data_IF_092564587468
#
_entry.id   IF_092564587468
#
_cell.length_a   1.000
_cell.length_b   1.000
_cell.length_c   1.000
_cell.angle_alpha   90.00
_cell.angle_beta   90.00
_cell.angle_gamma   90.00
#
_symmetry.space_group_name_H-M   'P 1'
#
loop_
_entity.id
_entity.type
_entity.pdbx_description
1 polymer ?
#
# COMPACT_ATOMS: atom_id res chain seq x y z
N UNK A 1 -44.80 15.46 29.12
CA UNK A 1 -44.70 16.41 28.05
C UNK A 1 -43.88 15.72 27.16
N UNK A 2 -44.46 15.59 26.37
CA UNK A 2 -43.28 14.52 24.67
C UNK A 2 -42.47 15.88 24.14
N UNK A 3 -41.31 15.83 23.96
CA UNK A 3 -40.45 16.56 23.41
C UNK A 3 -41.03 16.86 21.53
N UNK A 4 -40.91 18.22 21.08
CA UNK A 4 -41.55 18.67 19.96
C UNK A 4 -40.43 18.09 18.62
N UNK A 5 -41.08 18.05 17.46
CA UNK A 5 -39.77 17.87 16.51
C UNK A 5 -39.02 18.80 16.33
N UNK A 6 -39.44 20.64 16.60
CA UNK A 6 -38.31 21.45 16.83
C UNK A 6 -36.92 21.06 17.97
N UNK A 7 -37.61 20.21 19.15
CA UNK A 7 -36.75 19.78 19.66
C UNK A 7 -35.41 19.19 19.76
N UNK A 8 -36.06 17.80 18.96
CA UNK A 8 -34.92 16.96 17.77
C UNK A 8 -34.43 17.34 16.95
N UNK A 9 -34.77 18.31 16.32
CA UNK A 9 -33.92 19.23 14.98
C UNK A 9 -32.71 20.19 16.24
N UNK A 10 -33.08 20.81 16.93
CA UNK A 10 -32.33 21.60 17.94
C UNK A 10 -31.24 21.20 18.79
N UNK A 11 -31.51 19.37 19.26
CA UNK A 11 -30.69 18.60 19.86
C UNK A 11 -29.74 18.20 18.56
N UNK A 12 -30.14 17.73 17.76
CA UNK A 12 -29.44 17.23 16.45
C UNK A 12 -28.33 18.31 16.05
N UNK A 13 -28.49 19.35 15.81
CA UNK A 13 -27.51 20.18 15.25
C UNK A 13 -26.78 20.53 16.46
N UNK A 14 -26.98 20.91 18.11
CA UNK A 14 -25.88 20.69 18.74
C UNK A 14 -24.86 20.07 19.12
N UNK A 15 -25.88 18.40 19.02
CA UNK A 15 -25.15 17.28 18.65
C UNK A 15 -24.06 17.11 18.02
N UNK A 16 -24.07 17.72 16.61
CA UNK A 16 -23.59 17.40 15.23
C UNK A 16 -22.14 17.64 15.87
N UNK A 17 -21.65 18.76 16.32
CA UNK A 17 -20.75 19.14 16.55
C UNK A 17 -19.73 18.50 17.42
N UNK A 18 -20.47 17.69 18.26
CA UNK A 18 -19.68 16.92 19.30
C UNK A 18 -19.80 15.13 19.17
N UNK A 19 -20.14 14.83 17.95
CA UNK A 19 -20.40 13.48 17.40
C UNK A 19 -19.03 13.24 17.06
N UNK A 20 -17.94 13.72 16.30
CA UNK A 20 -16.98 13.25 15.85
C UNK A 20 -15.61 12.87 16.77
N UNK A 21 -16.06 13.69 18.39
CA UNK A 21 -15.51 13.37 19.60
C UNK A 21 -16.01 11.95 20.34
N UNK A 22 -16.88 11.57 19.71
CA UNK A 22 -17.32 10.48 20.82
C UNK A 22 -17.13 9.04 19.86
N UNK A 23 -16.13 8.24 20.73
CA UNK A 23 -15.60 6.80 20.37
C UNK A 23 -16.84 6.06 20.38
N UNK A 24 -18.27 5.69 19.33
CA UNK A 24 -19.18 5.25 19.76
C UNK A 24 -18.85 3.72 19.90
N UNK A 25 -17.66 3.50 18.82
CA UNK A 25 -17.14 1.73 18.15
C UNK A 25 -16.62 1.19 19.48
N UNK A 26 -16.47 2.20 20.73
CA UNK A 26 -15.97 1.37 22.04
C UNK A 26 -16.99 1.15 23.10
N UNK A 27 -17.91 1.39 22.60
CA UNK A 27 -18.92 0.99 23.77
C UNK A 27 -19.13 -0.99 23.35
N UNK A 28 -20.17 -1.12 24.60
CA UNK A 28 -20.54 -2.91 24.54
C UNK A 28 -22.16 -2.51 23.32
N UNK A 29 -22.31 -3.56 23.08
CA UNK A 29 -23.35 -4.05 22.15
C UNK A 29 -24.58 -3.44 23.30
N UNK A 30 -24.34 -3.61 24.59
CA UNK A 30 -25.25 -3.30 25.56
C UNK A 30 -25.55 -1.64 25.46
N UNK A 31 -24.27 -1.06 25.48
CA UNK A 31 -24.18 0.27 26.01
C UNK A 31 -24.54 0.85 24.91
N UNK A 32 -24.62 0.45 23.21
CA UNK A 32 -25.22 0.62 22.75
C UNK A 32 -26.37 0.80 22.20
N UNK A 33 -26.74 0.01 22.89
CA UNK A 33 -28.55 -0.72 22.16
C UNK A 33 -29.15 0.49 23.53
N UNK A 34 -28.39 0.37 25.12
CA UNK A 34 -28.96 1.53 26.46
C UNK A 34 -28.84 2.77 26.01
N UNK A 35 -27.73 3.26 25.52
CA UNK A 35 -27.18 5.01 25.51
C UNK A 35 -27.09 5.39 24.21
N UNK A 36 -27.31 4.68 23.13
CA UNK A 36 -26.58 5.32 21.95
C UNK A 36 -28.51 5.28 21.16
N UNK A 37 -28.45 3.99 20.87
CA UNK A 37 -29.68 3.51 19.72
C UNK A 37 -31.46 4.39 20.26
N UNK A 38 -31.71 4.68 21.50
CA UNK A 38 -33.00 5.82 21.57
C UNK A 38 -32.32 7.10 21.07
N UNK A 39 -31.48 7.63 20.45
CA UNK A 39 -31.35 8.67 19.99
C UNK A 39 -30.83 8.59 18.70
N UNK A 40 -31.08 7.52 17.32
CA UNK A 40 -30.73 6.83 16.42
C UNK A 40 -31.91 8.40 15.16
N UNK A 41 -32.33 9.05 15.83
CA UNK A 41 -33.48 9.80 14.71
C UNK A 41 -32.33 10.80 15.00
N UNK A 42 -31.38 11.81 15.80
CA UNK A 42 -30.83 12.64 16.00
C UNK A 42 -28.70 12.33 15.41
N UNK A 43 -28.94 10.89 15.22
CA UNK A 43 -27.66 10.56 14.85
C UNK A 43 -27.33 11.00 13.06
N UNK A 44 -26.64 11.09 12.67
CA UNK A 44 -26.21 11.47 11.15
C UNK A 44 -26.80 9.82 10.28
N UNK A 45 -27.03 9.70 9.23
CA UNK A 45 -27.61 8.42 8.86
C UNK A 45 -26.76 7.87 8.28
N UNK A 46 -25.51 8.04 7.57
CA UNK A 46 -24.20 7.37 7.70
C UNK A 46 -23.56 6.40 8.78
N UNK A 47 -23.50 7.05 9.69
CA UNK A 47 -23.09 6.88 11.46
C UNK A 47 -23.66 5.82 11.75
N UNK A 48 -25.28 6.07 12.08
CA UNK A 48 -26.00 4.93 12.20
C UNK A 48 -26.28 4.04 11.90
N UNK A 49 -26.14 3.94 10.81
CA UNK A 49 -26.08 2.42 9.78
C UNK A 49 -24.70 1.69 10.02
N UNK A 50 -23.94 2.26 10.02
CA UNK A 50 -22.39 1.92 10.63
C UNK A 50 -22.40 0.74 11.75
N UNK A 51 -23.13 1.67 12.85
CA UNK A 51 -23.72 1.36 14.01
C UNK A 51 -24.24 0.44 14.84
N UNK A 52 -25.87 -0.07 13.78
CA UNK A 52 -26.36 -0.91 13.40
C UNK A 52 -25.44 -1.90 13.51
N UNK A 53 -24.91 -1.62 11.98
CA UNK A 53 -24.29 -3.21 11.87
C UNK A 53 -22.98 -3.71 12.42
N UNK A 54 -22.10 -2.93 13.03
CA UNK A 54 -21.49 -3.04 14.05
C UNK A 54 -22.10 -4.11 15.16
N UNK A 55 -23.17 -3.41 16.05
CA UNK A 55 -23.84 -3.78 16.98
C UNK A 55 -24.88 -4.65 17.63
N UNK A 56 -25.43 -4.76 16.65
CA UNK A 56 -27.26 -5.60 16.35
C UNK A 56 -27.17 -6.34 14.57
N UNK A 57 -26.79 -6.57 14.09
CA UNK A 57 -26.28 -7.52 12.93
C UNK A 57 -24.81 -8.42 13.16
N UNK A 58 -24.74 -8.81 14.42
CA UNK A 58 -23.83 -9.82 14.16
C UNK A 58 -24.61 -10.95 14.86
N UNK A 59 -24.50 -11.92 14.38
CA UNK A 59 -25.33 -13.62 14.47
C UNK A 59 -24.35 -13.81 15.62
N UNK A 60 -26.03 -13.67 16.79
CA UNK A 60 -26.32 -14.41 18.14
C UNK A 60 -25.39 -15.62 18.39
N UNK A 61 -24.06 -15.44 18.92
CA UNK A 61 -23.23 -16.51 19.54
C UNK A 61 -21.87 -16.03 20.40
N UNK A 62 -22.41 -16.22 21.94
CA UNK A 62 -21.72 -15.91 22.76
C UNK A 62 -21.52 -16.62 24.39
N UNK A 63 -20.30 -17.17 24.94
CA UNK A 63 -19.80 -16.51 25.45
C UNK A 63 -18.05 -16.49 25.81
N UNK A 64 -17.29 -15.76 25.35
CA UNK A 64 -16.27 -14.96 25.94
C UNK A 64 -14.89 -15.86 26.44
N UNK A 65 -13.54 -15.89 26.42
CA UNK A 65 -12.84 -14.36 25.96
C UNK A 65 -11.51 -14.61 25.86
N UNK A 66 -10.75 -13.26 25.47
CA UNK A 66 -9.17 -13.84 24.48
C UNK A 66 -8.94 -14.14 23.39
N UNK A 67 -8.27 -13.68 22.25
CA UNK A 67 -6.81 -12.78 22.85
C UNK A 67 -7.13 -11.73 21.70
N UNK A 68 -6.90 -10.64 21.86
CA UNK A 68 -6.55 -9.26 21.00
C UNK A 68 -6.28 -9.51 19.60
N UNK A 69 -6.47 -9.84 18.82
CA UNK A 69 -5.88 -9.53 17.29
C UNK A 69 -6.49 -8.18 17.22
N UNK A 70 -5.12 -7.27 16.79
CA UNK A 70 -5.74 -5.89 15.99
C UNK A 70 -6.24 -5.82 15.18
N UNK A 71 -7.77 -5.51 14.66
CA UNK A 71 -8.22 -5.90 13.75
C UNK A 71 -8.10 -4.31 13.18
N UNK A 72 -7.38 -3.80 12.36
CA UNK A 72 -6.93 -2.67 12.02
C UNK A 72 -7.90 -1.58 11.74
N UNK A 73 -7.73 -0.73 12.08
CA UNK A 73 -8.76 0.41 12.34
C UNK A 73 -9.20 1.00 10.12
N UNK A 74 -10.20 0.57 9.76
CA UNK A 74 -11.01 0.85 8.53
C UNK A 74 -10.61 2.04 7.91
N UNK A 75 -8.67 1.45 7.49
CA UNK A 75 -8.42 3.14 6.73
C UNK A 75 -9.49 3.55 5.65
N UNK A 76 -10.25 4.83 5.76
CA UNK A 76 -10.82 5.48 5.34
C UNK A 76 -10.27 5.60 3.35
N UNK A 77 -10.88 5.26 2.49
CA UNK A 77 -9.88 5.66 1.08
C UNK A 77 -10.22 6.93 0.74
N UNK A 78 -8.94 7.52 -0.09
CA UNK A 78 -9.35 9.00 -0.36
C UNK A 78 -9.60 9.38 -1.49
N UNK A 79 -10.58 9.12 -1.82
CA UNK A 79 -11.47 8.95 -3.50
C UNK A 79 -12.82 9.45 -3.22
N UNK A 80 -12.93 10.44 -4.33
CA UNK A 80 -14.36 11.21 -4.51
C UNK A 80 -15.02 10.71 -5.64
N UNK A 81 -14.96 9.41 -6.12
CA UNK A 81 -15.81 8.74 -7.07
C UNK A 81 -16.23 7.34 -6.46
N UNK A 82 -15.35 6.32 -5.83
CA UNK A 82 -15.83 4.64 -4.71
C UNK A 82 -15.77 5.01 -3.49
N UNK A 83 -16.18 4.25 -3.15
CA UNK A 83 -16.28 4.01 -1.66
C UNK A 83 -15.74 2.80 -1.14
N UNK A 84 -15.34 2.67 -0.01
CA UNK A 84 -14.79 1.64 0.95
C UNK A 84 -15.13 0.29 0.21
N UNK A 85 -16.76 -0.06 -0.02
CA UNK A 85 -17.26 -0.91 -0.08
C UNK A 85 -16.59 -1.22 -2.08
N UNK A 86 -16.49 -0.63 -2.54
CA UNK A 86 -16.16 -0.61 -4.01
C UNK A 86 -14.51 -1.44 -4.06
N UNK A 87 -13.44 -0.50 -3.63
CA UNK A 87 -12.64 -0.78 -3.39
C UNK A 87 -12.47 -2.63 -2.88
N UNK A 88 -12.96 -2.86 -1.83
CA UNK A 88 -12.95 -4.08 -0.98
C UNK A 88 -13.34 -4.75 -2.11
N UNK A 89 -14.04 -5.24 -3.21
CA UNK A 89 -14.27 -5.28 -3.85
C UNK A 89 -13.91 -5.35 -5.17
N UNK A 90 -13.30 -4.63 -5.44
CA UNK A 90 -11.85 -4.46 -6.84
C UNK A 90 -11.03 -4.63 -6.19
N UNK A 91 -10.49 -4.86 -4.97
CA UNK A 91 -9.05 -5.47 -4.45
C UNK A 91 -9.48 -7.54 -4.45
N UNK A 92 -10.84 -7.64 -3.85
CA UNK A 92 -11.48 -9.08 -4.48
C UNK A 92 -10.83 -9.99 -5.94
N UNK A 93 -11.03 -8.39 -6.67
CA UNK A 93 -10.69 -9.19 -8.49
C UNK A 93 -9.40 -8.92 -8.49
N UNK A 94 -8.75 -7.99 -7.39
CA UNK A 94 -7.05 -8.34 -8.27
C UNK A 94 -6.36 -9.89 -7.40
N UNK A 95 -7.10 -10.08 -6.67
CA UNK A 95 -6.68 -11.34 -5.69
C UNK A 95 -7.16 -12.81 -6.54
N UNK A 96 -8.01 -12.57 -7.60
CA UNK A 96 -9.08 -13.34 -8.08
C UNK A 96 -9.74 -14.21 -7.22
N UNK A 97 -10.35 -13.70 -5.88
CA UNK A 97 -10.99 -14.40 -5.52
C UNK A 97 -12.58 -14.49 -5.75
N UNK A 98 -13.49 -15.34 -4.94
CA UNK A 98 -14.88 -15.63 -5.67
C UNK A 98 -15.21 -14.48 -4.37
N UNK A 99 -16.43 -13.90 -4.50
CA UNK A 99 -17.15 -13.08 -3.49
C UNK A 99 -17.17 -13.29 -2.51
N UNK A 100 -17.76 -14.98 -2.32
CA UNK A 100 -17.96 -15.83 -0.99
C UNK A 100 -16.13 -15.53 -0.63
N UNK A 101 -15.68 -15.95 -0.81
CA UNK A 101 -13.96 -16.12 0.29
C UNK A 101 -13.90 -14.72 1.02
N UNK A 102 -13.36 -15.11 2.34
CA UNK A 102 -13.06 -14.31 3.13
C UNK A 102 -11.76 -13.82 2.91
N UNK A 103 -11.96 -12.40 2.60
CA UNK A 103 -10.61 -11.79 2.02
C UNK A 103 -9.24 -11.51 3.00
N UNK A 104 -8.58 -12.68 2.96
CA UNK A 104 -6.86 -12.63 3.31
C UNK A 104 -6.31 -11.57 3.26
N UNK A 105 -5.84 -10.34 2.58
CA UNK A 105 -4.88 -9.34 2.14
C UNK A 105 -5.92 -7.70 2.11
N UNK A 106 -5.62 -6.72 3.06
CA UNK A 106 -5.60 -5.56 2.57
C UNK A 106 -5.14 -4.70 2.01
N UNK A 107 -6.30 -4.20 0.82
CA UNK A 107 -4.91 -3.34 -0.11
C UNK A 107 -5.31 -1.85 0.57
N UNK A 108 -3.98 -1.12 0.84
CA UNK A 108 -4.18 0.39 1.05
C UNK A 108 -4.19 1.49 -0.38
N UNK A 109 -5.19 2.45 -0.28
CA UNK A 109 -5.10 2.77 -1.73
C UNK A 109 -4.36 4.22 -1.48
N UNK A 110 -3.69 4.19 -2.51
CA UNK A 110 -2.90 5.63 -2.39
C UNK A 110 -3.53 6.33 -3.44
N UNK A 111 -3.90 7.73 -3.12
CA UNK A 111 -4.02 8.31 -4.87
C UNK A 111 -2.85 9.22 -4.64
N UNK A 112 -2.34 8.86 -6.70
CA UNK A 112 -1.27 9.34 -7.16
C UNK A 112 -1.59 10.35 -7.76
N UNK A 113 -2.86 10.28 -9.02
CA UNK A 113 -3.43 11.15 -9.79
C UNK A 113 -4.83 11.33 -9.41
N UNK A 114 -5.51 12.59 -9.64
CA UNK A 114 -6.77 13.31 -9.46
C UNK A 114 -7.15 13.96 -10.60
N UNK A 115 -7.84 13.60 -11.88
CA UNK A 115 -7.61 14.78 -12.29
C UNK A 115 -8.51 16.27 -12.14
N UNK A 116 -9.62 16.07 -11.04
CA UNK A 116 -9.53 17.98 -10.44
C UNK A 116 -8.82 18.00 -9.75
N UNK A 117 -7.93 17.81 -9.59
CA UNK A 117 -6.93 18.15 -8.77
C UNK A 117 -5.54 18.50 -9.35
N UNK A 118 -5.13 17.52 -10.62
CA UNK A 118 -4.19 17.28 -11.60
C UNK A 118 -3.67 17.86 -12.72
N UNK A 119 -5.30 18.01 -12.77
CA UNK A 119 -5.94 17.91 -14.96
C UNK A 119 -6.00 16.34 -15.22
N UNK A 120 -7.04 16.72 -16.60
CA UNK A 120 -7.55 16.04 -17.49
C UNK A 120 -6.14 16.18 -19.05
N UNK A 121 -4.96 15.25 -18.80
CA UNK A 121 -4.08 14.96 -19.93
C UNK A 121 -3.32 14.36 -20.01
N UNK A 122 -3.38 13.32 -20.83
CA UNK A 122 -1.96 12.13 -21.30
C UNK A 122 -0.62 12.63 -20.94
N UNK A 123 -0.08 14.57 -21.21
CA UNK A 123 0.98 14.63 -20.17
C UNK A 123 1.23 14.68 -18.84
N UNK A 124 0.55 14.65 -18.20
CA UNK A 124 -0.01 14.93 -16.37
C UNK A 124 -0.22 13.32 -15.97
N UNK A 125 -0.82 12.78 -16.91
CA UNK A 125 -0.93 11.18 -16.82
C UNK A 125 0.57 10.48 -16.61
N UNK A 126 1.25 10.53 -17.94
CA UNK A 126 2.63 9.97 -18.23
C UNK A 126 3.84 11.05 -17.09
N UNK A 127 3.35 12.23 -16.48
CA UNK A 127 4.40 12.53 -16.15
C UNK A 127 4.02 11.81 -14.19
N UNK A 128 3.12 11.57 -13.86
CA UNK A 128 3.04 10.97 -12.51
C UNK A 128 3.13 9.11 -12.48
N UNK A 129 2.33 8.94 -13.44
CA UNK A 129 2.43 7.61 -13.16
C UNK A 129 2.86 6.43 -14.40
N UNK A 130 3.65 7.40 -15.22
CA UNK A 130 4.98 6.48 -15.85
C UNK A 130 5.79 5.79 -14.83
N UNK A 131 6.38 4.77 -14.98
CA UNK A 131 6.78 3.95 -13.97
C UNK A 131 6.34 3.18 -12.68
N UNK A 132 5.17 3.49 -12.34
CA UNK A 132 4.07 2.96 -11.93
C UNK A 132 3.71 1.96 -12.17
N UNK A 133 3.16 0.93 -11.42
CA UNK A 133 2.75 -0.82 -11.61
C UNK A 133 1.71 -0.78 -10.43
N UNK A 134 1.03 -1.68 -10.96
CA UNK A 134 -0.34 -2.18 -9.84
C UNK A 134 -0.96 -0.96 -9.63
N UNK A 135 -1.00 -0.21 -10.46
CA UNK A 135 -2.52 1.04 -10.27
C UNK A 135 -3.59 0.76 -10.82
N UNK A 136 -4.89 1.41 -10.21
CA UNK A 136 -6.41 1.24 -10.54
C UNK A 136 -6.83 2.77 -11.16
N UNK A 137 -6.73 2.47 -12.63
CA UNK A 137 -7.98 3.97 -12.90
C UNK A 137 -8.98 3.87 -12.53
N UNK A 138 -9.80 4.68 -11.96
CA UNK A 138 -11.18 5.05 -12.03
C UNK A 138 -11.35 6.18 -12.74
N UNK A 139 -12.74 5.87 -12.99
CA UNK A 139 -12.98 7.21 -14.09
C UNK A 139 -14.60 7.12 -13.82
N UNK A 140 -14.93 8.65 -14.05
CA UNK A 140 -16.36 8.61 -13.52
C UNK A 140 -16.93 9.40 -14.92
N UNK A 141 -17.83 9.05 -15.26
CA UNK A 141 -18.36 9.75 -16.61
C UNK A 141 -19.01 11.00 -16.39
N UNK A 142 -18.87 11.98 -17.05
CA UNK A 142 -19.64 13.17 -17.05
C UNK A 142 -20.82 12.53 -17.44
N UNK A 143 -21.66 13.70 -16.73
CA UNK A 143 -23.59 13.58 -16.68
C UNK A 143 -23.69 12.42 -16.31
N UNK A 144 -23.27 11.67 -15.86
CA UNK A 144 -23.76 10.31 -15.34
C UNK A 144 -23.19 9.67 -14.18
N UNK A 145 -23.62 9.02 -13.56
CA UNK A 145 -23.19 7.60 -12.99
C UNK A 145 -22.79 6.58 -12.69
N UNK A 146 -22.28 6.67 -13.90
CA UNK A 146 -21.19 5.62 -14.75
C UNK A 146 -19.96 5.56 -14.48
N UNK A 147 -19.40 4.37 -13.44
CA UNK A 147 -18.02 4.79 -12.83
C UNK A 147 -17.33 3.48 -13.99
N UNK A 148 -16.59 3.80 -15.01
CA UNK A 148 -15.67 2.81 -16.08
C UNK A 148 -14.52 2.73 -14.78
N UNK A 149 -13.51 2.10 -15.37
CA UNK A 149 -12.00 1.36 -14.36
C UNK A 149 -11.16 0.55 -14.96
N UNK A 150 -9.66 0.28 -14.79
CA UNK A 150 -9.45 -0.87 -15.33
C UNK A 150 -8.15 -0.77 -14.39
N UNK A 151 -7.71 -1.85 -13.51
CA UNK A 151 -6.55 -2.42 -13.86
C UNK A 151 -5.18 -2.73 -13.73
N UNK A 152 -4.08 -1.90 -13.78
CA UNK A 152 -2.74 -2.58 -14.77
C UNK A 152 -1.95 -2.59 -13.70
N UNK A 153 -1.15 -4.21 -13.28
CA UNK A 153 -0.43 -5.35 -12.55
C UNK A 153 1.12 -4.44 -13.43
N UNK A 154 1.47 -4.10 -14.31
CA UNK A 154 2.87 -3.86 -15.29
C UNK A 154 3.28 -2.95 -14.98
N UNK A 155 3.69 -2.03 -15.24
CA UNK A 155 4.69 -0.60 -15.34
C UNK A 155 3.90 -0.37 -16.81
N UNK A 156 3.40 1.33 -16.04
CA UNK A 156 3.29 2.33 -17.12
C UNK A 156 4.34 2.84 -18.15
N UNK A 157 4.24 2.98 -19.30
CA UNK A 157 5.17 3.82 -19.91
C UNK A 157 4.13 4.48 -21.05
N UNK A 158 5.30 5.60 -21.67
CA UNK A 158 5.41 6.28 -22.69
C UNK A 158 5.66 6.09 -24.23
N UNK A 159 5.86 5.05 -24.71
CA UNK A 159 6.82 4.41 -25.49
C UNK A 159 6.16 3.86 -26.77
N UNK A 160 5.01 3.73 -27.15
CA UNK A 160 4.59 3.23 -28.11
C UNK A 160 4.10 1.64 -28.59
N UNK A 161 4.47 0.93 -27.11
CA UNK A 161 4.37 -0.38 -27.07
C UNK A 161 3.25 -1.14 -26.39
N UNK A 162 3.12 -2.37 -26.46
CA UNK A 162 1.57 -3.11 -25.65
C UNK A 162 2.58 -3.54 -24.48
N UNK A 163 1.66 -3.49 -23.54
CA UNK A 163 2.06 -3.90 -22.23
C UNK A 163 1.28 -5.36 -22.43
N UNK A 164 1.98 -6.41 -22.18
CA UNK A 164 1.49 -8.22 -21.91
C UNK A 164 1.20 -8.70 -20.38
N UNK A 165 0.02 -8.78 -20.59
CA UNK A 165 -0.31 -9.49 -19.06
C UNK A 165 -1.70 -9.91 -19.00
N UNK A 166 -1.92 -10.90 -18.06
CA UNK A 166 -2.74 -11.79 -17.76
C UNK A 166 -4.04 -11.46 -16.89
N UNK A 167 -3.56 -10.45 -15.84
CA UNK A 167 -3.66 -9.69 -14.66
C UNK A 167 -4.38 -8.73 -14.55
N UNK A 168 -4.63 -8.21 -15.77
CA UNK A 168 -5.57 -6.90 -15.87
C UNK A 168 -6.70 -7.12 -16.32
N UNK A 169 -7.61 -5.99 -15.92
CA UNK A 169 -8.95 -6.03 -16.14
C UNK A 169 -9.51 -4.89 -16.17
N UNK A 170 -10.42 -5.13 -16.88
CA UNK A 170 -11.66 -3.72 -16.97
C UNK A 170 -12.96 -4.17 -16.02
N UNK A 171 -13.44 -3.15 -15.90
CA UNK A 171 -14.94 -2.72 -15.10
C UNK A 171 -15.65 -1.76 -14.87
N UNK A 172 -16.88 -1.75 -15.06
CA UNK A 172 -17.84 -1.04 -14.74
C UNK A 172 -19.08 -1.14 -13.47
N UNK A 173 -19.43 -0.02 -13.16
CA UNK A 173 -20.59 0.01 -11.82
C UNK A 173 -21.52 0.90 -12.52
N UNK A 174 -22.50 0.38 -12.21
CA UNK A 174 -23.83 0.75 -12.43
C UNK A 174 -24.73 2.11 -11.81
N UNK A 175 -25.82 2.22 -12.28
CA UNK A 175 -26.76 3.60 -12.08
C UNK A 175 -26.42 3.25 -10.28
N UNK A 176 -26.51 2.65 -9.72
CA UNK A 176 -27.22 3.15 -8.19
C UNK A 176 -25.63 2.97 -7.32
N UNK A 177 -25.57 3.86 -6.49
CA UNK A 177 -23.99 3.39 -5.79
C UNK A 177 -24.57 2.92 -4.11
N UNK A 178 -25.68 2.32 -3.92
CA UNK A 178 -26.22 1.38 -3.17
C UNK A 178 -26.16 0.08 -3.02
N UNK A 179 -26.09 -0.65 -4.43
CA UNK A 179 -25.86 -2.26 -5.21
C UNK A 179 -24.56 -1.93 -5.74
N UNK A 180 -23.48 -2.63 -4.88
CA UNK A 180 -22.37 -2.82 -5.58
C UNK A 180 -22.18 -3.64 -6.38
N UNK A 181 -23.19 -4.80 -5.96
CA UNK A 181 -23.57 -6.14 -7.20
C UNK A 181 -23.78 -6.27 -8.94
N UNK A 182 -23.39 -4.77 -9.06
CA UNK A 182 -24.33 -4.45 -10.56
C UNK A 182 -22.89 -3.79 -11.24
N UNK A 183 -22.15 -4.84 -10.86
CA UNK A 183 -20.97 -4.62 -12.08
C UNK A 183 -20.63 -5.65 -13.48
N UNK A 184 -19.99 -5.22 -14.15
CA UNK A 184 -19.43 -5.70 -14.95
C UNK A 184 -18.09 -5.92 -14.44
N UNK A 185 -17.61 -7.47 -14.52
CA UNK A 185 -15.99 -7.37 -14.62
C UNK A 185 -15.56 -8.43 -15.60
N UNK A 186 -14.70 -7.56 -16.53
CA UNK A 186 -13.71 -7.79 -18.04
C UNK A 186 -12.40 -8.75 -17.95
N UNK A 187 -12.33 -9.29 -18.00
CA UNK A 187 -10.87 -10.05 -17.69
C UNK A 187 -10.04 -10.07 -19.06
N UNK A 188 -8.68 -9.85 -18.96
CA UNK A 188 -7.83 -9.88 -20.30
C UNK A 188 -7.98 -11.30 -21.18
N UNK A 189 -8.33 -11.85 -22.52
CA UNK A 189 -8.13 -12.82 -23.12
C UNK A 189 -7.16 -12.50 -24.00
N UNK A 190 -6.53 -11.74 -24.29
CA UNK A 190 -5.34 -11.68 -25.74
C UNK A 190 -4.55 -10.47 -24.23
N UNK A 191 -3.52 -11.72 -23.90
CA UNK A 191 -2.18 -10.96 -22.93
C UNK A 191 -1.26 -9.89 -23.84
N UNK A 192 -1.19 -9.88 -25.13
CA UNK A 192 0.15 -8.99 -25.52
C UNK A 192 -0.49 -7.75 -25.92
N UNK A 193 -1.90 -7.55 -25.57
CA UNK A 193 -2.80 -6.02 -25.93
C UNK A 193 -3.27 -5.58 -25.09
N UNK A 194 -2.71 -6.28 -24.01
CA UNK A 194 -3.66 -6.45 -22.22
C UNK A 194 -3.61 -4.32 -21.84
N UNK A 195 -2.18 -3.49 -22.41
CA UNK A 195 -2.16 -2.27 -21.86
C UNK A 195 -1.75 -1.62 -23.20
N UNK A 196 -1.90 -1.05 -23.05
CA UNK A 196 -0.99 0.43 -24.33
C UNK A 196 -0.70 1.53 -23.97
N UNK A 197 0.55 1.20 -23.70
CA UNK A 197 1.72 2.67 -23.69
C UNK A 197 1.88 3.48 -24.71
N UNK A 198 1.00 4.58 -24.93
CA UNK A 198 1.48 5.39 -26.14
C UNK A 198 0.98 6.99 -25.56
N UNK A 199 2.13 7.77 -25.75
CA UNK A 199 1.91 9.23 -25.47
C UNK A 199 0.97 10.44 -25.37
N UNK A 200 0.08 9.18 -26.02
CA UNK A 200 -0.89 10.62 -26.63
C UNK A 200 -2.53 10.07 -25.75
N UNK A 201 -2.54 9.30 -24.79
CA UNK A 201 -3.29 8.09 -24.18
C UNK A 201 -2.56 8.94 -22.73
N UNK A 202 -4.13 8.95 -22.05
CA UNK A 202 -4.03 8.40 -20.61
C UNK A 202 -3.90 6.71 -20.49
N UNK A 203 -4.65 6.76 -19.22
CA UNK A 203 -4.88 4.93 -19.19
C UNK A 203 -5.40 4.38 -19.80
N UNK A 204 -4.78 3.17 -20.67
CA UNK A 204 -5.52 2.80 -21.71
C UNK A 204 -5.31 1.40 -21.99
N UNK A 205 -6.57 0.23 -21.87
CA UNK A 205 -6.72 -0.80 -21.56
C UNK A 205 -7.65 -1.54 -22.56
N UNK A 206 -6.69 -2.56 -23.44
CA UNK A 206 -7.12 -3.29 -24.64
C UNK A 206 -6.66 -2.44 -25.84
N UNK A 207 -6.63 -2.73 -26.77
CA UNK A 207 -6.44 -1.96 -28.48
C UNK A 207 -7.89 -0.84 -28.42
N UNK A 208 -8.59 -0.82 -28.03
CA UNK A 208 -9.43 -0.15 -27.90
C UNK A 208 -10.96 -0.19 -27.13
N UNK A 209 -10.45 -1.37 -26.08
CA UNK A 209 -11.73 -1.77 -24.58
C UNK A 209 -12.19 -0.46 -23.60
N UNK A 210 -11.07 -0.17 -23.17
CA UNK A 210 -10.87 1.23 -22.42
C UNK A 210 -9.47 2.23 -22.82
N UNK A 211 -10.07 3.42 -23.57
CA UNK A 211 -8.64 3.98 -24.02
C UNK A 211 -9.30 5.33 -23.72
N UNK A 212 -8.08 6.55 -22.41
CA UNK A 212 -8.58 7.87 -22.44
C UNK A 212 -7.73 8.38 -23.92
N UNK A 213 -8.27 9.44 -24.06
CA UNK A 213 -7.34 10.21 -25.10
C UNK A 213 -8.23 12.09 -25.36
N UNK A 214 -7.63 12.71 -26.14
CA UNK A 214 -8.21 14.12 -26.56
C UNK A 214 -7.55 14.62 -25.36
N UNK A 215 -7.88 16.34 -25.89
CA UNK A 215 -7.87 17.19 -24.88
C UNK A 215 -8.80 17.05 -23.48
N UNK A 216 -8.87 17.27 -22.36
CA UNK A 216 -9.50 16.68 -21.14
C UNK A 216 -10.07 15.17 -21.22
N UNK A 217 -9.68 14.14 -21.97
CA UNK A 217 -10.13 13.07 -22.43
C UNK A 217 -11.21 13.09 -22.91
N UNK A 218 -11.76 14.47 -23.78
CA UNK A 218 -12.90 14.14 -24.52
C UNK A 218 -13.44 13.11 -25.50
N UNK A 219 -12.47 12.52 -26.36
CA UNK A 219 -11.98 11.49 -27.22
C UNK A 219 -12.05 10.22 -26.63
N UNK A 220 -12.21 9.97 -25.43
CA UNK A 220 -11.93 8.65 -25.00
C UNK A 220 -12.99 7.84 -25.50
N UNK A 221 -13.14 6.37 -25.63
CA UNK A 221 -13.12 5.48 -26.28
C UNK A 221 -13.08 4.07 -25.54
N UNK A 222 -14.97 3.68 -25.41
CA UNK A 222 -15.10 2.40 -24.34
C UNK A 222 -16.01 1.64 -25.44
N UNK A 223 -15.14 -0.05 -26.09
CA UNK A 223 -15.83 -0.29 -26.72
C UNK A 223 -15.51 -1.86 -26.65
N UNK A 224 -16.21 -3.08 -26.99
CA UNK A 224 -15.98 -4.01 -27.15
C UNK A 224 -14.74 -4.10 -28.50
N UNK A 225 -13.67 -4.96 -28.42
CA UNK A 225 -12.60 -5.55 -29.21
C UNK A 225 -12.49 -6.89 -28.99
N UNK A 226 -12.86 -7.55 -28.40
CA UNK A 226 -12.08 -8.77 -28.12
C UNK A 226 -10.74 -9.28 -27.02
N UNK A 227 -10.23 -7.82 -26.95
CA UNK A 227 -8.81 -8.03 -26.14
C UNK A 227 -9.04 -8.13 -24.81
N UNK A 228 -10.94 -7.93 -24.12
CA UNK A 228 -11.16 -8.30 -22.91
C UNK A 228 -12.25 -9.16 -22.93
N UNK A 229 -12.71 -9.95 -22.28
CA UNK A 229 -13.57 -11.03 -22.29
C UNK A 229 -15.48 -10.74 -22.70
N UNK A 230 -14.94 -9.44 -22.28
CA UNK A 230 -16.91 -8.52 -21.80
C UNK A 230 -16.45 -7.55 -22.59
N UNK A 231 -17.77 -6.61 -23.14
CA UNK A 231 -17.76 -5.47 -23.03
C UNK A 231 -18.82 -4.95 -22.03
N UNK A 232 -17.65 -3.66 -21.43
CA UNK A 232 -18.16 -3.35 -20.17
C UNK A 232 -18.97 -2.00 -20.04
N UNK A 233 -19.48 -1.49 -20.93
CA UNK A 233 -20.70 -0.15 -21.03
C UNK A 233 -21.54 -0.71 -21.91
N UNK A 234 -22.76 -0.36 -21.43
CA UNK A 234 -24.40 -0.73 -22.36
C UNK A 234 -24.66 0.69 -22.89
N UNK A 235 -24.37 0.11 -24.35
CA UNK A 235 -24.77 1.20 -25.44
C UNK A 235 -25.58 2.46 -25.07
N UNK A 236 -24.89 3.57 -25.45
CA UNK A 236 -25.25 4.85 -25.70
C UNK A 236 -24.32 6.04 -26.43
N UNK A 237 -24.15 5.87 -27.49
CA UNK A 237 -22.86 6.73 -28.04
C UNK A 237 -23.14 8.29 -27.18
N UNK A 238 -22.33 8.57 -26.40
CA UNK A 238 -22.30 10.08 -25.97
C UNK A 238 -20.92 10.06 -25.80
N UNK A 239 -19.80 11.26 -26.40
CA UNK A 239 -18.55 11.84 -26.04
C UNK A 239 -18.29 11.98 -24.40
N UNK A 240 -17.51 11.50 -23.81
CA UNK A 240 -16.85 11.57 -23.04
C UNK A 240 -16.27 12.27 -22.46
N UNK A 241 -16.59 13.18 -21.22
CA UNK A 241 -15.74 14.04 -20.65
C UNK A 241 -15.52 13.05 -19.23
N UNK A 242 -14.57 13.41 -19.05
CA UNK A 242 -13.90 12.26 -17.51
C UNK A 242 -13.31 12.80 -16.96
N UNK A 243 -13.88 12.60 -15.09
CA UNK A 243 -12.90 12.80 -14.09
C UNK A 243 -12.29 11.61 -13.67
N UNK A 244 -11.00 11.54 -13.79
CA UNK A 244 -9.88 10.08 -13.86
C UNK A 244 -9.13 10.09 -12.43
N UNK A 245 -9.37 9.01 -11.47
CA UNK A 245 -8.52 9.01 -10.13
C UNK A 245 -8.09 7.88 -10.09
N UNK A 246 -6.74 7.69 -9.93
CA UNK A 246 -5.44 6.04 -10.27
C UNK A 246 -5.04 6.10 -9.13
N UNK A 247 -5.28 5.61 -8.24
CA UNK A 247 -4.91 4.78 -6.86
C UNK A 247 -3.70 4.02 -7.24
N UNK A 248 -2.81 3.75 -6.47
CA UNK A 248 -1.70 2.22 -6.41
C UNK A 248 -1.21 2.54 -5.17
N UNK A 249 -0.53 1.50 -4.37
CA UNK A 249 -0.11 0.78 -4.35
C UNK A 249 0.08 -0.98 -3.23
N UNK A 250 0.86 -1.89 -3.68
CA UNK A 250 0.35 -2.94 -3.53
C UNK A 250 1.28 -3.19 -1.71
N UNK A 251 0.62 -3.85 -0.63
CA UNK A 251 1.17 -4.42 0.13
C UNK A 251 1.94 -5.29 0.16
N UNK A 252 2.98 -5.16 0.57
CA UNK A 252 4.68 -6.18 0.67
C UNK A 252 4.28 -7.52 1.13
N UNK A 253 3.71 -8.23 0.29
CA UNK A 253 3.95 -9.82 0.78
C UNK A 253 4.42 -10.26 1.89
N UNK A 254 5.53 -9.10 2.73
CA UNK A 254 6.57 -9.64 3.63
C UNK A 254 6.07 -8.81 4.79
N UNK A 255 5.95 -9.99 5.85
CA UNK A 255 6.31 -9.77 7.08
C UNK A 255 7.41 -9.31 7.66
N UNK A 256 7.57 -8.12 8.54
CA UNK A 256 9.01 -7.95 9.07
C UNK A 256 8.79 -8.00 10.40
N UNK A 257 9.19 -8.93 10.57
CA UNK A 257 9.21 -9.78 11.98
C UNK A 257 10.58 -9.38 13.11
N UNK A 258 10.10 -8.30 13.74
CA UNK A 258 11.45 -7.79 14.76
C UNK A 258 11.51 -9.23 15.46
N UNK A 259 12.97 -9.27 14.95
CA UNK A 259 13.98 -10.20 16.10
C UNK A 259 14.88 -9.89 17.14
N UNK A 260 15.00 -8.70 16.53
CA UNK A 260 16.62 -7.97 17.66
C UNK A 260 16.34 -6.68 17.80
N UNK A 261 16.20 -5.44 19.02
CA UNK A 261 16.31 -4.39 19.09
C UNK A 261 17.32 -3.94 19.58
N UNK A 262 18.19 -3.15 20.01
CA UNK A 262 19.64 -2.89 20.81
C UNK A 262 18.61 -2.66 21.90
N UNK A 263 17.73 -1.55 21.90
CA UNK A 263 17.05 -1.01 23.57
C UNK A 263 16.16 -1.86 24.13
N UNK A 264 16.34 -3.30 23.78
CA UNK A 264 15.87 -4.42 24.35
C UNK A 264 16.69 -5.64 24.88
N UNK A 265 17.41 -6.26 23.68
CA UNK A 265 18.26 -7.38 23.80
C UNK A 265 19.55 -7.07 24.10
N UNK A 266 20.16 -5.76 23.62
CA UNK A 266 21.92 -5.26 23.93
C UNK A 266 21.88 -4.87 23.13
N UNK A 267 23.16 -3.75 23.07
CA UNK A 267 24.05 -3.68 21.68
C UNK A 267 25.88 -4.62 21.32
N UNK A 268 25.21 -5.46 21.48
CA UNK A 268 26.82 -6.78 21.13
C UNK A 268 26.73 -7.53 19.95
N UNK A 269 27.93 -8.27 19.69
CA UNK A 269 28.39 -9.00 18.67
C UNK A 269 27.55 -10.52 19.01
N UNK A 270 27.92 -10.67 20.23
CA UNK A 270 27.62 -12.11 21.13
C UNK A 270 26.03 -12.43 21.26
N UNK A 271 25.19 -10.85 21.25
CA UNK A 271 23.74 -11.07 21.17
C UNK A 271 23.31 -10.78 19.78
N UNK A 272 23.64 -10.10 19.20
CA UNK A 272 22.94 -10.54 17.19
C UNK A 272 23.45 -11.66 17.12
N UNK A 273 25.09 -12.46 17.21
CA UNK A 273 24.79 -14.44 17.07
C UNK A 273 23.90 -15.08 17.59
N UNK A 274 23.33 -14.80 19.01
CA UNK A 274 22.40 -15.61 19.83
C UNK A 274 21.54 -15.69 18.87
N UNK A 275 20.75 -14.67 18.47
CA UNK A 275 19.30 -14.50 18.09
C UNK A 275 19.47 -14.71 16.33
N UNK A 276 20.43 -13.94 15.96
CA UNK A 276 20.40 -14.28 14.44
C UNK A 276 20.75 -15.01 13.44
N UNK A 277 21.92 -15.74 13.90
CA UNK A 277 22.32 -17.12 13.17
C UNK A 277 21.03 -18.23 13.01
N UNK A 278 21.41 -18.21 11.80
CA UNK A 278 20.55 -19.31 11.00
C UNK A 278 19.47 -18.70 10.55
N UNK A 279 19.10 -16.87 10.77
CA UNK A 279 18.18 -16.32 9.90
C UNK A 279 18.82 -15.56 8.71
N UNK A 280 17.95 -15.90 7.88
CA UNK A 280 17.78 -15.14 6.60
C UNK A 280 16.83 -14.22 6.23
N UNK A 281 16.80 -13.57 5.26
CA UNK A 281 16.28 -12.94 4.95
C UNK A 281 16.07 -11.64 5.62
N UNK A 282 16.94 -11.16 6.30
CA UNK A 282 16.91 -10.16 7.02
C UNK A 282 17.41 -8.25 6.86
N UNK A 283 16.46 -7.17 7.11
CA UNK A 283 17.05 -6.09 7.31
C UNK A 283 17.61 -5.58 8.68
N UNK A 284 18.69 -5.49 8.32
CA UNK A 284 18.95 -4.28 9.68
C UNK A 284 18.72 -2.75 9.95
N UNK A 285 18.15 -1.93 10.66
CA UNK A 285 18.62 -0.79 10.67
C UNK A 285 18.70 -0.12 11.59
N UNK A 286 19.54 0.60 11.53
CA UNK A 286 20.89 1.64 12.19
C UNK A 286 20.00 3.29 12.35
N UNK A 287 19.54 3.58 13.79
CA UNK A 287 19.78 5.01 14.18
C UNK A 287 20.96 5.14 14.27
N UNK A 288 21.76 6.29 14.02
CA UNK A 288 23.00 6.86 14.03
C UNK A 288 22.67 8.08 15.06
N UNK A 289 24.02 7.95 16.17
CA UNK A 289 23.96 8.91 17.41
C UNK A 289 24.57 9.85 16.66
N UNK A 290 23.52 11.07 17.69
CA UNK A 290 23.72 12.40 17.45
C UNK A 290 22.99 12.73 16.04
N UNK A 291 22.54 12.47 14.80
CA UNK A 291 22.14 12.47 13.59
C UNK A 291 20.94 12.20 13.48
N UNK A 292 20.24 12.66 12.41
CA UNK A 292 18.62 11.91 12.12
C UNK A 292 18.97 11.18 10.85
N UNK A 293 20.25 10.50 10.32
CA UNK A 293 20.73 9.50 9.86
C UNK A 293 20.53 8.03 10.33
N UNK A 294 19.58 7.49 9.07
CA UNK A 294 19.73 6.12 8.76
C UNK A 294 20.23 5.55 8.72
N UNK A 295 21.34 4.64 8.92
CA UNK A 295 21.69 3.31 7.98
C UNK A 295 21.58 2.19 7.98
N UNK A 296 21.47 1.12 6.61
CA UNK A 296 21.05 -0.44 7.11
C UNK A 296 21.82 -1.51 5.66
N UNK A 297 21.16 -2.34 6.07
CA UNK A 297 21.61 -3.62 4.74
C UNK A 297 20.50 -4.46 5.35
N UNK A 298 20.37 -5.12 4.09
CA UNK A 298 19.46 -6.56 3.76
C UNK A 298 20.13 -7.89 3.67
N UNK A 299 20.42 -8.53 4.02
CA UNK A 299 20.71 -9.91 4.04
C UNK A 299 19.73 -11.18 3.22
N UNK A 300 20.00 -11.51 2.00
CA UNK A 300 19.02 -12.36 2.03
C UNK A 300 19.89 -13.72 2.42
N UNK A 301 20.90 -14.25 2.80
CA UNK A 301 21.23 -15.69 2.92
C UNK A 301 21.42 -15.88 4.95
N UNK A 302 22.11 -16.73 4.82
CA UNK A 302 21.96 -17.31 6.21
C UNK A 302 23.01 -16.27 6.86
N UNK A 303 22.59 -16.11 8.37
CA UNK A 303 23.95 -15.62 9.20
C UNK A 303 24.59 -16.57 10.06
N UNK A 304 25.90 -16.45 10.15
CA UNK A 304 26.69 -17.06 11.10
C UNK A 304 27.98 -16.63 11.91
N UNK A 305 28.82 -17.04 12.35
CA UNK A 305 29.52 -16.65 12.97
C UNK A 305 30.93 -17.04 12.85
N UNK A 306 31.44 -17.85 11.69
CA UNK A 306 32.25 -18.90 11.55
C UNK A 306 33.43 -17.71 10.28
N UNK A 307 33.46 -17.20 10.72
CA UNK A 307 34.80 -16.31 10.04
C UNK A 307 34.40 -16.18 8.30
N UNK A 308 33.48 -16.63 7.93
CA UNK A 308 33.33 -17.20 6.41
C UNK A 308 32.57 -15.60 5.84
N UNK A 309 33.09 -15.61 4.47
CA UNK A 309 32.31 -14.48 3.29
C UNK A 309 31.04 -15.16 2.67
N UNK A 310 29.76 -14.39 3.11
CA UNK A 310 29.02 -14.89 2.31
C UNK A 310 28.73 -14.31 1.29
N UNK A 311 28.24 -15.19 0.32
CA UNK A 311 28.14 -14.86 -0.96
C UNK A 311 26.90 -14.62 -1.76
N UNK A 312 26.65 -13.22 -1.86
CA UNK A 312 25.15 -13.18 -2.32
C UNK A 312 25.74 -11.74 -3.42
N UNK A 313 24.62 -11.78 -4.39
CA UNK A 313 24.47 -10.52 -5.31
C UNK A 313 23.30 -9.95 -5.11
N UNK A 314 22.49 -10.26 -4.01
CA UNK A 314 20.92 -9.69 -3.49
C UNK A 314 21.04 -8.93 -2.55
N UNK A 315 22.08 -8.98 -1.94
CA UNK A 315 22.26 -8.20 -0.81
C UNK A 315 22.34 -6.77 -1.45
N UNK A 316 22.28 -5.55 -0.43
CA UNK A 316 22.50 -4.32 -0.77
C UNK A 316 22.55 -3.65 0.89
N UNK A 317 23.02 -2.30 0.80
CA UNK A 317 22.82 -1.38 2.18
C UNK A 317 22.51 -0.10 1.54
N UNK A 318 21.78 0.84 2.42
CA UNK A 318 21.55 1.80 2.44
C UNK A 318 21.74 2.84 3.19
N UNK A 319 21.48 4.35 2.53
CA UNK A 319 21.23 5.35 4.19
C UNK A 319 20.42 6.43 3.29
N UNK A 320 19.94 6.70 5.18
CA UNK A 320 18.63 7.72 4.29
C UNK A 320 19.56 9.27 5.63
N UNK A 321 19.91 10.05 4.36
CA UNK A 321 20.71 11.19 5.41
C UNK A 321 19.32 12.12 6.30
N UNK A 322 18.06 11.54 5.96
CA UNK A 322 17.18 12.37 7.15
C UNK A 322 15.75 11.23 7.42
N UNK A 323 15.78 10.93 8.50
CA UNK A 323 14.77 9.92 9.19
C UNK A 323 13.24 10.56 8.68
N UNK A 324 13.24 12.02 8.87
CA UNK A 324 11.96 12.29 8.58
C UNK A 324 11.62 12.74 7.02
N UNK A 325 12.67 13.36 6.17
CA UNK A 325 12.67 13.15 4.66
C UNK A 325 14.13 12.27 3.92
N UNK A 326 12.98 11.19 3.36
CA UNK A 326 13.14 9.89 2.44
C UNK A 326 13.77 9.71 1.50
N UNK A 327 13.80 11.18 0.62
CA UNK A 327 13.81 11.40 -0.66
C UNK A 327 15.21 11.09 -0.88
N UNK A 328 16.09 11.52 -0.19
CA UNK A 328 17.79 11.61 -0.13
C UNK A 328 18.36 10.48 -0.11
N UNK A 329 17.91 9.31 -0.29
CA UNK A 329 18.05 8.11 0.23
C UNK A 329 19.37 7.72 -0.48
N UNK A 330 20.42 6.89 -0.42
CA UNK A 330 21.34 6.38 -0.99
C UNK A 330 21.13 4.80 -1.14
N UNK A 331 21.47 4.21 -2.19
CA UNK A 331 20.88 2.63 -2.03
C UNK A 331 21.94 1.80 -2.50
N UNK A 332 23.15 1.16 -2.29
CA UNK A 332 24.09 0.82 -2.96
C UNK A 332 23.64 -0.72 -3.10
N UNK A 333 24.21 -1.24 -4.23
CA UNK A 333 23.83 -2.52 -4.16
C UNK A 333 25.81 -3.59 -4.23
N UNK A 334 25.48 -4.42 -4.37
CA UNK A 334 26.78 -5.28 -4.34
C UNK A 334 27.40 -5.47 -5.65
N UNK A 335 28.47 -5.31 -5.81
CA UNK A 335 29.78 -5.01 -6.93
C UNK A 335 30.60 -6.20 -7.01
N UNK A 336 30.98 -6.63 -5.58
CA UNK A 336 31.74 -7.93 -5.36
C UNK A 336 30.80 -9.05 -4.62
N UNK A 337 30.57 -10.06 -5.67
CA UNK A 337 29.33 -11.09 -4.31
C UNK A 337 30.20 -11.90 -3.34
N UNK A 338 31.38 -12.32 -3.65
CA UNK A 338 32.48 -12.94 -2.59
C UNK A 338 32.63 -12.17 -1.04
N UNK A 339 32.45 -11.24 -1.17
CA UNK A 339 32.60 -10.19 0.13
C UNK A 339 31.31 -9.44 0.82
N UNK A 340 30.14 -9.89 0.28
CA UNK A 340 28.82 -9.08 0.62
C UNK A 340 28.61 -9.75 1.98
N UNK A 341 28.96 -10.51 2.61
CA UNK A 341 28.12 -10.78 4.17
C UNK A 341 29.28 -10.71 4.80
N UNK A 342 29.35 -10.33 5.79
CA UNK A 342 30.91 -10.47 7.02
C UNK A 342 30.30 -11.80 8.11
N UNK A 343 31.06 -13.05 8.59
CA UNK A 343 30.25 -13.39 9.53
C UNK A 343 31.43 -13.82 10.47
N UNK A 344 31.97 -12.95 10.86
CA UNK A 344 33.04 -13.07 11.70
C UNK A 344 32.15 -12.67 13.13
N UNK A 345 32.66 -13.79 14.12
CA UNK A 345 31.85 -13.70 15.51
C UNK A 345 32.12 -12.42 16.05
N UNK A 346 32.90 -11.76 15.88
CA UNK A 346 33.57 -10.49 16.72
C UNK A 346 32.57 -8.97 15.83
N UNK A 347 31.98 -9.35 14.86
CA UNK A 347 30.56 -7.73 14.45
C UNK A 347 29.11 -8.59 14.43
N UNK A 348 28.56 -7.42 14.65
CA UNK A 348 26.85 -7.97 14.75
C UNK A 348 26.59 -7.45 13.05
N UNK A 349 25.35 -7.46 13.00
CA UNK A 349 25.54 -7.24 11.42
C UNK A 349 26.93 -6.62 10.17
N UNK A 350 27.04 -6.64 9.42
CA UNK A 350 28.49 -6.82 8.71
C UNK A 350 28.26 -6.86 7.34
N UNK A 351 28.14 -5.81 6.40
CA UNK A 351 27.95 -6.23 5.03
C UNK A 351 29.29 -5.56 4.01
N UNK A 352 30.00 -6.13 3.56
CA UNK A 352 31.16 -6.03 2.52
C UNK A 352 32.10 -6.21 3.67
N UNK A 353 33.23 -5.56 3.14
CA UNK A 353 34.80 -5.09 4.18
C UNK A 353 34.69 -3.92 4.64
N UNK A 354 34.21 -3.49 5.65
CA UNK A 354 33.63 -2.37 6.26
C UNK A 354 32.88 -1.45 5.76
N UNK A 355 31.98 -1.75 4.63
CA UNK A 355 31.34 -1.32 4.21
C UNK A 355 30.18 -0.40 4.97
N UNK A 356 29.71 -1.63 5.65
CA UNK A 356 28.57 -0.77 6.60
C UNK A 356 28.53 -2.26 7.96
N UNK A 357 29.53 -1.93 8.81
CA UNK A 357 29.25 -3.14 10.10
C UNK A 357 29.23 -2.15 11.56
N UNK A 358 28.60 -3.27 12.44
CA UNK A 358 28.58 -2.76 13.67
C UNK A 358 29.54 -3.59 14.33
N UNK A 359 30.24 -3.23 15.30
CA UNK A 359 31.61 -4.22 15.86
C UNK A 359 31.73 -3.34 17.28
N UNK A 360 32.57 -4.01 18.29
CA UNK A 360 32.83 -3.78 19.32
C UNK A 360 31.76 -3.66 19.99
N UNK A 361 32.14 -4.20 21.98
CA UNK A 361 31.25 -4.20 23.00
C UNK A 361 30.29 -2.66 22.86
N UNK A 362 28.92 -3.12 23.18
CA UNK A 362 27.83 -1.55 23.03
C UNK A 362 28.12 -1.29 21.37
N UNK A 363 28.74 -1.76 20.83
CA UNK A 363 28.93 -1.02 19.28
C UNK A 363 29.40 -0.01 19.37
N UNK A 364 30.66 0.62 19.85
CA UNK A 364 31.25 1.56 19.85
C UNK A 364 32.39 1.90 19.00
N UNK A 365 32.53 0.70 18.60
CA UNK A 365 33.95 0.44 16.84
C UNK A 365 33.00 0.44 15.51
N UNK A 366 32.25 0.99 15.21
CA UNK A 366 31.66 1.19 13.80
C UNK A 366 32.06 2.01 12.96
N UNK A 367 32.05 1.17 11.37
CA UNK A 367 32.71 1.31 10.18
C UNK A 367 31.81 1.79 9.75
N UNK A 368 31.84 2.46 8.29
CA UNK A 368 30.93 2.37 7.41
C UNK A 368 31.92 3.38 6.47
N UNK A 369 32.56 2.42 5.10
CA UNK A 369 34.16 2.74 4.21
C UNK A 369 33.66 2.23 3.09
N UNK A 370 33.79 3.32 1.88
CA UNK A 370 33.87 2.57 0.56
C UNK A 370 34.84 2.14 0.13
N UNK A 371 34.58 0.41 0.70
CA UNK A 371 35.46 -0.37 -0.06
C UNK A 371 35.53 -0.75 -2.10
N UNK A 372 34.30 -0.41 -2.27
CA UNK A 372 34.22 -0.99 -3.52
C UNK A 372 33.58 -2.22 -3.37
N UNK A 373 33.17 -2.65 -2.49
CA UNK A 373 32.42 -4.37 -2.83
C UNK A 373 30.98 -4.29 -2.61
N UNK A 374 30.70 -2.84 -2.32
CA UNK A 374 28.93 -2.41 -2.75
C UNK A 374 29.60 -0.86 -3.45
N UNK A 375 28.28 -0.72 -4.64
CA UNK A 375 28.73 -0.07 -6.01
C UNK A 375 28.72 1.48 -5.29
N UNK A 376 28.57 2.04 -4.05
CA UNK A 376 28.18 3.54 -3.92
C UNK A 376 28.69 3.16 -2.41
N UNK A 377 29.39 4.62 -1.77
CA UNK A 377 29.23 5.23 -0.96
C UNK A 377 27.88 5.71 -0.07
N UNK A 378 27.80 4.87 0.74
CA UNK A 378 26.66 5.28 1.38
C UNK A 378 26.65 6.28 2.73
N UNK A 379 27.59 6.94 3.40
CA UNK A 379 27.99 7.85 4.27
C UNK A 379 29.61 8.53 4.15
N UNK A 380 29.31 9.84 4.18
CA UNK A 380 30.68 10.62 4.37
C UNK A 380 31.29 10.33 5.85
N UNK A 381 32.31 9.98 5.86
CA UNK A 381 32.82 9.96 7.65
C UNK A 381 33.07 7.75 7.27
N UNK A 382 34.17 7.60 7.98
CA UNK A 382 34.71 6.49 8.71
C UNK A 382 33.79 5.63 9.78
N UNK A 383 33.80 6.33 10.70
CA UNK A 383 33.15 5.99 11.69
C UNK A 383 31.93 6.58 12.34
N UNK A 384 31.01 5.80 13.21
CA UNK A 384 29.40 6.40 13.51
C UNK A 384 29.06 6.00 15.49
N UNK A 385 28.26 6.08 15.83
CA UNK A 385 27.95 5.95 17.15
C UNK A 385 26.32 5.56 16.50
N UNK A 386 25.85 4.74 17.67
CA UNK A 386 24.63 4.13 17.17
C UNK A 386 23.51 4.76 18.49
N UNK A 387 22.56 4.82 18.05
CA UNK A 387 21.93 5.03 19.17
C UNK A 387 20.63 3.96 19.25
N UNK A 388 20.05 3.16 18.05
CA UNK A 388 18.95 2.25 18.21
C UNK A 388 19.53 1.44 16.90
N UNK A 389 19.68 0.23 16.87
CA UNK A 389 19.53 -0.88 15.70
C UNK A 389 18.13 -1.88 16.13
N UNK A 390 18.01 -2.04 14.85
CA UNK A 390 16.57 -3.45 14.62
C UNK A 390 16.95 -4.14 14.07
N UNK A 391 16.48 -5.12 14.05
CA UNK A 391 16.58 -6.03 12.82
C UNK A 391 15.51 -7.08 12.72
N UNK A 392 14.89 -6.97 11.61
CA UNK A 392 13.50 -8.08 11.01
C UNK A 392 14.13 -9.01 10.27
N UNK A 393 13.28 -9.90 10.09
CA UNK A 393 13.74 -11.17 9.52
C UNK A 393 11.97 -10.87 8.87
N UNK A 394 12.60 -10.80 7.35
CA UNK A 394 11.41 -10.70 6.18
C UNK A 394 10.45 -12.11 5.79
N UNK A 395 9.45 -12.56 6.30
CA UNK A 395 8.96 -13.41 6.05
C UNK A 395 7.76 -12.89 5.03
N UNK A 396 8.12 -14.15 4.07
CA UNK A 396 7.10 -14.02 2.71
C UNK A 396 5.77 -15.20 3.21
N UNK A 397 4.73 -14.06 3.05
CA UNK A 397 3.30 -14.66 3.47
C UNK A 397 2.84 -15.95 2.29
#
# INVERSE_FOLDING_TARGET
MGYSKDDFVTLKNTLQQFIPFINFFNLTSKEYLDKVYPYKKVIPKDLRENLIIHFIDQPKNNPEPKIISKETSSKSIDSKIITIKHAKLISKWIDRLEITNKMKNSYEFKLILRGSRDGFSSQKFHEICDYQSHTIAIIKVKNSNEILGGYNPIVWKSNDTFGATKDSFIFSFNKNKENIENYILSRVKNETYAIVNNLGLGPSFGDGDLKLRGNNYSCSVCRYTGFYDKFIRKASGANVNILLEITDKMKNSYEFKLILRGSRDGFSPSKFHEICDNKSHTITIINVGGSNEILGGYNPIIWKSDRSFGITKDSFIFSFKDKENIENYILSRVNNENYAIENDSRFGPAFGIDDLELCGENFNQNWCYFSGIYDKQIREGEGYSVEEYEIFQIIKD
#
